data_IF_117367872425
#
_entry.id   IF_117367872425
#
_cell.length_a   1.000
_cell.length_b   1.000
_cell.length_c   1.000
_cell.angle_alpha   90.00
_cell.angle_beta   90.00
_cell.angle_gamma   90.00
#
_symmetry.space_group_name_H-M   'P 1'
#
loop_
_entity.id
_entity.type
_entity.pdbx_description
1 polymer ?
#
# COMPACT_ATOMS: atom_id res chain seq x y z
N UNK A 1 -24.07 -5.83 11.29
CA UNK A 1 -23.28 -5.08 10.85
C UNK A 1 -22.64 -3.80 12.21
N UNK A 2 -23.63 -3.86 12.85
CA UNK A 2 -23.53 -3.09 14.39
C UNK A 2 -22.88 -3.63 14.97
N UNK A 3 -21.60 -4.51 14.98
CA UNK A 3 -20.63 -4.93 16.15
C UNK A 3 -19.30 -4.30 15.72
N UNK A 4 -19.44 -3.70 14.70
CA UNK A 4 -17.95 -3.37 14.16
C UNK A 4 -17.26 -1.82 15.55
N UNK A 5 -16.06 -2.04 16.07
CA UNK A 5 -15.67 -1.26 16.79
C UNK A 5 -16.09 -0.12 16.09
N UNK A 6 -15.77 1.52 16.44
CA UNK A 6 -16.17 3.08 16.28
C UNK A 6 -14.77 3.08 15.39
N UNK A 7 -13.63 3.02 15.73
CA UNK A 7 -12.62 3.03 14.36
C UNK A 7 -12.32 2.12 13.34
N UNK A 8 -13.46 1.06 13.21
CA UNK A 8 -13.53 0.20 12.04
C UNK A 8 -14.63 0.72 11.29
N UNK A 9 -15.46 1.59 11.75
CA UNK A 9 -16.44 2.06 11.38
C UNK A 9 -16.18 3.50 10.75
N UNK A 10 -15.25 4.62 11.07
CA UNK A 10 -14.51 5.44 10.65
C UNK A 10 -13.81 5.28 9.46
N UNK A 11 -12.98 3.90 9.45
CA UNK A 11 -11.77 3.56 8.42
C UNK A 11 -12.78 3.09 7.11
N UNK A 12 -14.07 2.38 7.49
CA UNK A 12 -15.51 1.96 6.58
C UNK A 12 -15.01 3.15 5.88
N UNK A 13 -15.71 4.66 6.53
CA UNK A 13 -16.57 5.51 6.09
C UNK A 13 -15.22 6.21 5.08
N UNK A 14 -13.78 6.05 5.67
CA UNK A 14 -12.88 6.94 4.61
C UNK A 14 -12.21 6.12 3.56
N UNK A 15 -12.51 4.68 3.52
CA UNK A 15 -12.34 3.64 2.65
C UNK A 15 -13.79 3.83 1.26
N UNK A 16 -14.88 3.81 1.91
CA UNK A 16 -15.96 3.60 1.10
C UNK A 16 -16.10 5.39 0.35
N UNK A 17 -15.47 6.65 0.84
CA UNK A 17 -15.57 7.71 -0.04
C UNK A 17 -14.37 8.01 -0.70
N UNK A 18 -13.36 7.43 -0.20
CA UNK A 18 -12.26 7.38 -1.40
C UNK A 18 -12.33 6.91 -2.82
N UNK A 19 -12.28 8.17 -3.94
CA UNK A 19 -11.58 7.45 -5.59
C UNK A 19 -10.91 6.87 -5.90
N UNK A 20 -10.08 6.23 -4.78
CA UNK A 20 -8.74 5.42 -5.32
C UNK A 20 -7.67 5.23 -3.91
N UNK A 21 -6.82 4.62 -4.28
CA UNK A 21 -5.87 4.01 -3.28
C UNK A 21 -4.52 4.00 -3.12
N UNK A 22 -3.33 4.23 -2.33
CA UNK A 22 -2.25 3.76 -2.41
C UNK A 22 -1.98 3.49 -1.23
N UNK A 23 -1.43 1.60 -1.94
CA UNK A 23 -1.32 0.55 -0.84
C UNK A 23 0.06 0.43 -0.58
N UNK A 24 0.91 1.03 0.60
CA UNK A 24 2.22 0.87 1.04
C UNK A 24 2.21 -0.29 2.40
N UNK A 25 3.05 -0.71 1.31
CA UNK A 25 3.54 -2.14 2.37
C UNK A 25 5.24 -2.43 2.64
N UNK A 26 5.88 -2.43 3.85
CA UNK A 26 6.96 -3.31 3.96
C UNK A 26 6.81 -4.47 3.29
N UNK A 27 8.52 -5.22 2.98
CA UNK A 27 8.29 -6.79 2.50
C UNK A 27 9.14 -7.37 3.91
N UNK A 28 7.94 -7.97 4.19
CA UNK A 28 8.10 -9.46 5.81
C UNK A 28 7.94 -10.17 4.62
N UNK A 29 9.22 -11.27 4.93
CA UNK A 29 9.58 -12.48 4.22
C UNK A 29 8.83 -12.94 2.76
N UNK A 30 8.83 -12.13 2.40
CA UNK A 30 8.64 -12.10 0.95
C UNK A 30 6.92 -11.51 0.59
N UNK A 31 6.35 -10.99 1.36
CA UNK A 31 5.20 -10.86 1.55
C UNK A 31 4.78 -9.49 1.90
N UNK A 32 3.70 -8.88 1.81
CA UNK A 32 2.71 -7.89 2.29
C UNK A 32 3.00 -7.72 3.85
N UNK A 33 2.67 -6.51 4.72
CA UNK A 33 3.21 -6.37 6.08
C UNK A 33 1.41 -7.51 6.46
N UNK A 34 1.21 -8.19 7.70
CA UNK A 34 0.32 -8.51 8.25
C UNK A 34 -0.66 -7.42 8.88
N UNK A 35 -0.28 -6.62 9.00
CA UNK A 35 -1.09 -5.25 9.64
C UNK A 35 -1.89 -4.59 7.93
N UNK A 36 -1.53 -4.41 6.96
CA UNK A 36 -1.71 -4.04 5.91
C UNK A 36 -3.10 -5.20 4.98
N UNK A 37 -2.75 -6.33 5.15
CA UNK A 37 -3.48 -7.66 5.04
C UNK A 37 -4.85 -7.57 5.88
N UNK A 38 -4.57 -7.65 7.44
CA UNK A 38 -5.75 -7.61 8.31
C UNK A 38 -6.79 -6.20 7.73
N UNK A 39 -6.38 -5.34 7.61
CA UNK A 39 -7.05 -4.02 7.11
C UNK A 39 -7.61 -4.24 5.75
N UNK A 40 -7.18 -4.62 5.74
CA UNK A 40 -7.68 -5.09 3.46
C UNK A 40 -9.44 -6.30 3.85
N UNK A 41 -8.71 -7.30 4.57
CA UNK A 41 -9.38 -7.81 4.72
C UNK A 41 -10.65 -7.98 5.83
N UNK A 42 -10.43 -6.58 6.10
CA UNK A 42 -12.18 -6.25 7.21
C UNK A 42 -13.20 -5.75 6.28
N UNK A 43 -12.75 -5.20 4.69
CA UNK A 43 -13.61 -4.65 4.02
C UNK A 43 -13.14 -5.28 3.30
N UNK A 44 -14.72 -5.64 1.84
CA UNK A 44 -14.43 -5.96 0.57
C UNK A 44 -14.91 -5.21 -0.46
N UNK A 45 -16.51 -4.56 -0.49
CA UNK A 45 -17.40 -3.73 -0.99
C UNK A 45 -16.96 -2.84 -1.22
N UNK A 46 -16.08 -2.15 -0.58
CA UNK A 46 -15.64 -0.64 -0.28
C UNK A 46 -14.79 -0.18 -1.29
N UNK A 47 -14.14 -1.51 -1.12
CA UNK A 47 -13.15 -1.25 -2.55
C UNK A 47 -13.04 -1.63 -4.16
N UNK A 48 -14.70 -1.93 -4.36
CA UNK A 48 -14.95 -2.36 -5.55
C UNK A 48 -14.90 -1.01 -6.67
N UNK A 49 -14.23 -1.27 -7.74
CA UNK A 49 -13.53 -0.54 -9.19
C UNK A 49 -12.93 0.73 -9.02
N UNK A 50 -12.31 0.75 -7.07
CA UNK A 50 -11.24 1.81 -7.34
C UNK A 50 -10.52 1.56 -7.98
N UNK A 51 -9.19 2.52 -8.37
CA UNK A 51 -8.24 2.55 -9.02
C UNK A 51 -7.14 2.30 -7.58
N UNK A 52 -6.06 1.40 -7.54
CA UNK A 52 -4.95 1.63 -6.93
C UNK A 52 -3.39 1.42 -7.51
N UNK A 53 -2.56 2.27 -6.48
CA UNK A 53 -1.13 2.38 -6.84
C UNK A 53 -0.15 1.51 -5.28
N UNK A 54 0.54 0.77 -5.62
CA UNK A 54 1.42 0.16 -5.20
C UNK A 54 3.03 0.73 -4.67
N UNK A 55 3.00 1.07 -3.06
CA UNK A 55 4.64 1.23 -2.76
C UNK A 55 4.98 0.07 -2.06
N UNK A 56 6.18 -0.22 -2.48
CA UNK A 56 6.54 -1.09 -1.45
C UNK A 56 8.00 -1.06 -0.86
N UNK A 57 8.89 -0.90 0.05
CA UNK A 57 10.05 -0.83 0.66
C UNK A 57 10.68 -2.09 1.21
N UNK A 58 11.57 -2.32 1.26
CA UNK A 58 12.99 -2.82 2.38
C UNK A 58 14.10 -1.97 2.28
N UNK A 59 14.40 -2.77 3.82
CA UNK A 59 15.86 -2.98 3.81
C UNK A 59 17.07 -2.98 2.74
N UNK A 60 16.38 -3.81 2.00
CA UNK A 60 17.68 -4.69 0.64
C UNK A 60 17.64 -3.39 -0.68
N UNK A 61 17.97 -4.44 -1.58
CA UNK A 61 18.33 -3.41 -2.81
C UNK A 61 17.04 -3.69 -3.94
N UNK A 62 15.97 -4.64 -3.31
CA UNK A 62 15.06 -4.88 -4.71
C UNK A 62 13.84 -4.12 -3.81
N UNK A 63 13.76 -3.62 -2.71
CA UNK A 63 12.79 -2.29 -2.68
C UNK A 63 11.73 -3.04 -2.28
N UNK A 64 11.21 -4.26 -1.89
CA UNK A 64 10.24 -5.14 -1.50
C UNK A 64 9.40 -5.37 -2.69
N UNK A 65 10.04 -6.08 -3.95
CA UNK A 65 9.53 -5.94 -5.18
C UNK A 65 8.30 -7.53 -5.21
N UNK A 66 8.67 -8.41 -4.38
CA UNK A 66 8.04 -9.57 -4.34
C UNK A 66 6.69 -8.98 -3.13
N UNK A 67 6.65 -8.60 -2.10
CA UNK A 67 5.43 -7.96 -1.03
C UNK A 67 4.96 -6.85 -2.40
N UNK A 68 5.60 -6.17 -3.11
CA UNK A 68 4.47 -5.73 -4.15
C UNK A 68 3.41 -6.17 -5.13
N UNK A 69 4.28 -7.43 -5.46
CA UNK A 69 3.94 -8.36 -6.71
C UNK A 69 2.67 -8.96 -6.07
N UNK A 70 2.90 -9.47 -4.52
CA UNK A 70 1.69 -10.14 -3.94
C UNK A 70 0.41 -9.16 -3.86
N UNK A 71 0.91 -8.15 -3.16
CA UNK A 71 -0.24 -6.96 -3.24
C UNK A 71 -1.03 -6.28 -4.44
N UNK A 72 -0.10 -6.43 -5.68
CA UNK A 72 -1.08 -6.48 -6.79
C UNK A 72 -1.76 -7.93 -7.12
N UNK A 73 -1.68 -8.96 -7.02
CA UNK A 73 -2.97 -9.98 -6.63
C UNK A 73 -4.02 -10.06 -6.29
N UNK A 74 -3.61 -9.84 -4.53
CA UNK A 74 -4.30 -9.10 -3.34
C UNK A 74 -5.99 -8.07 -3.92
N UNK A 75 -4.95 -6.73 -4.38
CA UNK A 75 -5.98 -5.88 -5.11
C UNK A 75 -6.71 -6.18 -6.32
N UNK A 76 -6.24 -6.84 -7.33
CA UNK A 76 -7.20 -7.53 -7.98
C UNK A 76 -8.05 -8.27 -7.76
N UNK A 77 -8.02 -9.06 -7.14
CA UNK A 77 -9.03 -10.10 -6.10
C UNK A 77 -9.94 -9.00 -5.40
N UNK A 78 -9.73 -8.28 -4.82
CA UNK A 78 -10.73 -7.45 -3.87
C UNK A 78 -11.41 -6.46 -4.98
N UNK A 79 -11.41 -6.28 -6.33
CA UNK A 79 -11.87 -5.50 -7.47
C UNK A 79 -11.23 -3.86 -7.41
N UNK A 80 -10.18 -3.93 -6.40
CA UNK A 80 -9.25 -2.62 -6.46
C UNK A 80 -7.91 -2.41 -7.48
N UNK A 81 -7.96 -2.99 -8.80
CA UNK A 81 -6.90 -3.26 -9.64
C UNK A 81 -5.96 -2.25 -9.54
N UNK A 82 -4.65 -2.50 -9.33
CA UNK A 82 -3.42 -1.50 -9.27
C UNK A 82 -2.78 -0.85 -11.01
N UNK A 83 -2.90 0.20 -11.06
CA UNK A 83 -2.17 1.10 -11.47
C UNK A 83 -0.79 0.19 -12.28
N UNK A 84 -0.32 0.39 -13.52
CA UNK A 84 0.63 -0.17 -14.20
C UNK A 84 2.22 0.21 -13.45
N UNK A 85 1.93 1.10 -13.16
CA UNK A 85 3.40 1.83 -12.20
C UNK A 85 3.16 1.53 -10.88
N UNK A 86 4.47 1.36 -10.54
CA UNK A 86 4.83 0.76 -8.93
C UNK A 86 5.86 1.40 -8.43
N UNK A 87 6.51 1.68 -7.02
CA UNK A 87 7.11 2.65 -6.55
C UNK A 87 7.77 1.72 -5.68
N UNK A 88 8.80 0.68 -6.04
CA UNK A 88 9.72 -0.17 -4.77
C UNK A 88 10.45 1.35 -4.34
N UNK A 89 10.91 1.21 -2.93
CA UNK A 89 11.77 2.21 -2.37
C UNK A 89 12.52 1.14 -1.73
N UNK A 90 14.27 0.67 -2.61
CA UNK A 90 15.40 0.41 -2.04
C UNK A 90 15.96 0.53 -0.49
N UNK A 91 16.38 0.11 0.18
CA UNK A 91 17.21 0.51 1.52
C UNK A 91 16.63 1.79 2.00
N UNK A 92 15.77 1.84 2.24
CA UNK A 92 14.52 2.82 2.81
C UNK A 92 15.27 3.24 3.84
N UNK A 93 15.75 2.93 4.77
CA UNK A 93 16.51 3.83 5.80
C UNK A 93 17.76 4.64 5.17
N UNK A 94 18.21 4.56 4.41
CA UNK A 94 18.95 5.58 3.12
C UNK A 94 18.42 6.75 2.52
N UNK A 95 16.72 6.35 2.30
CA UNK A 95 15.70 7.34 2.01
C UNK A 95 15.62 8.35 2.47
N UNK A 96 15.38 8.45 3.78
CA UNK A 96 14.78 8.98 4.68
C UNK A 96 16.12 10.02 5.96
N UNK A 97 15.22 10.87 6.78
CA UNK A 97 16.35 11.44 7.40
C UNK A 97 15.16 10.87 8.91
N UNK A 98 15.82 11.21 9.95
CA UNK A 98 15.33 10.89 11.47
C UNK A 98 14.03 11.06 11.45
N UNK A 99 13.88 12.43 10.65
CA UNK A 99 12.40 13.31 10.83
C UNK A 99 11.50 12.71 9.58
N UNK A 100 11.68 11.86 8.80
CA UNK A 100 11.09 11.34 8.30
C UNK A 100 11.01 11.84 6.68
N UNK A 101 11.49 12.57 6.50
CA UNK A 101 11.62 13.97 5.45
C UNK A 101 12.69 13.32 4.10
N UNK A 102 12.15 13.01 3.11
CA UNK A 102 13.42 12.43 1.97
C UNK A 102 14.34 13.05 1.79
N UNK A 103 15.28 12.49 1.53
CA UNK A 103 17.12 13.04 1.25
C UNK A 103 17.65 12.48 0.08
N UNK A 104 16.78 11.04 -0.19
CA UNK A 104 17.35 10.80 -1.57
C UNK A 104 16.73 11.66 -2.88
N UNK A 105 17.16 12.30 -4.01
CA UNK A 105 16.58 12.96 -4.88
C UNK A 105 15.92 12.42 -5.51
N UNK A 106 16.63 10.96 -6.06
CA UNK A 106 15.94 10.03 -7.26
C UNK A 106 14.45 9.80 -6.76
N UNK A 107 13.84 9.87 -5.79
CA UNK A 107 12.98 9.83 -5.42
C UNK A 107 11.62 10.83 -5.83
N UNK A 108 12.18 12.21 -5.84
CA UNK A 108 11.35 13.64 -5.71
C UNK A 108 10.68 13.89 -7.16
N UNK A 109 11.13 12.46 -8.18
CA UNK A 109 10.41 12.77 -9.68
C UNK A 109 9.54 11.78 -10.13
N UNK A 110 9.10 10.47 -9.36
CA UNK A 110 8.54 9.14 -9.43
C UNK A 110 7.38 10.20 -9.75
N UNK A 111 6.33 10.16 -11.02
CA UNK A 111 5.37 10.27 -11.46
C UNK A 111 5.17 8.79 -11.58
N UNK A 112 3.95 8.48 -10.82
CA UNK A 112 3.09 7.04 -11.28
C UNK A 112 3.13 7.78 -13.03
N UNK A 113 3.43 7.29 -13.83
CA UNK A 113 3.16 7.32 -15.03
C UNK A 113 2.94 5.97 -16.04
#
# INVERSE_FOLDING_TARGET
MDSLSEKLQELQKIIKDADGYALITPEYNHSVSSALKNTLDCFLEEYFFKPSAIVSCSVGPFGGILAGNHLRQISAEMGAPAIQSRLPISKVQEVFDNDGKLIDENYERITFR
#
